data_IF_576290160250
#
_entry.id   IF_576290160250
#
_cell.length_a   1.000
_cell.length_b   1.000
_cell.length_c   1.000
_cell.angle_alpha   90.00
_cell.angle_beta   90.00
_cell.angle_gamma   90.00
#
_symmetry.space_group_name_H-M   'P 1'
#
loop_
_entity.id
_entity.type
_entity.pdbx_description
1 polymer ?
#
# COMPACT_ATOMS: atom_id res chain seq x y z
N UNK A 1 -0.30 30.33 -13.60
CA UNK A 1 0.07 30.07 -13.64
C UNK A 1 0.74 28.77 -13.75
N UNK A 2 0.94 28.40 -12.94
CA UNK A 2 2.09 27.42 -12.48
C UNK A 2 0.78 26.60 -12.37
N UNK A 3 0.06 26.44 -12.45
CA UNK A 3 -1.23 25.50 -12.46
C UNK A 3 -1.62 25.04 -13.66
N UNK A 4 -0.86 25.29 -14.54
CA UNK A 4 -1.20 25.04 -15.87
C UNK A 4 -0.11 23.96 -15.98
N UNK A 5 0.97 23.42 -15.29
CA UNK A 5 1.88 22.88 -15.40
C UNK A 5 1.71 21.22 -14.41
N UNK A 6 0.50 21.40 -14.23
CA UNK A 6 -0.23 20.50 -13.73
C UNK A 6 -1.23 19.99 -14.65
N UNK A 7 -1.66 20.31 -14.78
CA UNK A 7 -2.63 20.10 -16.15
C UNK A 7 -2.58 19.16 -16.81
N UNK A 8 -1.41 19.64 -17.60
CA UNK A 8 -0.66 18.27 -18.70
C UNK A 8 -0.55 16.74 -17.92
N UNK A 9 -0.02 17.37 -16.97
CA UNK A 9 0.06 16.17 -15.86
C UNK A 9 -0.91 15.05 -15.77
N UNK A 10 -2.12 15.90 -15.20
CA UNK A 10 -3.64 15.31 -14.83
C UNK A 10 -4.25 14.38 -15.61
N UNK A 11 -3.79 15.41 -17.42
CA UNK A 11 -4.42 14.50 -18.35
C UNK A 11 -3.53 13.31 -18.84
N UNK A 12 -2.10 13.47 -18.74
CA UNK A 12 -1.41 12.33 -18.85
C UNK A 12 -1.95 10.77 -18.22
N UNK A 13 -2.09 11.19 -16.83
CA UNK A 13 -2.94 10.82 -15.98
C UNK A 13 -4.00 9.91 -16.04
N UNK A 14 -4.50 10.51 -16.77
CA UNK A 14 -6.09 10.14 -17.10
C UNK A 14 -6.04 9.26 -18.63
N UNK A 15 -4.79 9.17 -19.61
CA UNK A 15 -4.69 8.88 -20.97
C UNK A 15 -3.60 7.82 -20.67
N UNK A 16 -3.12 7.39 -19.71
CA UNK A 16 -1.85 6.57 -19.58
C UNK A 16 -2.32 5.70 -18.40
N UNK A 17 -2.65 4.58 -18.22
CA UNK A 17 -2.78 3.89 -17.32
C UNK A 17 -1.76 3.54 -16.23
N UNK A 18 -0.66 3.32 -17.37
CA UNK A 18 0.70 2.59 -16.82
C UNK A 18 1.18 3.96 -15.94
N UNK A 19 1.51 4.89 -16.31
CA UNK A 19 1.65 6.11 -15.89
C UNK A 19 0.82 6.61 -14.03
N UNK A 20 -0.67 6.30 -14.49
CA UNK A 20 -1.42 6.55 -13.41
C UNK A 20 -1.10 5.81 -12.59
N UNK A 21 -0.96 4.48 -12.48
CA UNK A 21 -0.20 2.92 -11.90
C UNK A 21 0.99 2.76 -11.14
N UNK A 22 2.21 4.06 -12.02
CA UNK A 22 3.40 4.52 -11.22
C UNK A 22 3.18 5.08 -10.38
N UNK A 23 2.40 6.50 -10.37
CA UNK A 23 1.84 7.41 -9.42
C UNK A 23 1.60 6.46 -8.28
N UNK A 24 0.53 6.33 -8.56
CA UNK A 24 -0.21 5.31 -7.34
C UNK A 24 0.89 4.32 -6.40
N UNK A 25 1.49 3.87 -7.27
CA UNK A 25 2.74 3.58 -6.20
C UNK A 25 4.15 3.79 -5.43
N UNK A 26 4.05 5.22 -6.51
CA UNK A 26 4.87 5.86 -5.18
C UNK A 26 4.53 6.65 -4.63
N UNK A 27 3.35 6.78 -4.22
CA UNK A 27 2.63 7.81 -3.04
C UNK A 27 2.41 6.82 -2.18
N UNK A 28 2.71 5.30 -2.32
CA UNK A 28 2.71 4.29 -1.00
C UNK A 28 3.85 4.54 -0.82
N UNK A 29 5.19 4.48 -1.84
CA UNK A 29 6.30 4.67 -1.07
C UNK A 29 6.77 6.14 -0.32
N UNK A 30 6.06 6.87 -0.77
CA UNK A 30 6.43 8.24 -0.37
C UNK A 30 5.92 8.48 1.48
N UNK A 31 4.65 7.73 1.09
CA UNK A 31 4.04 8.16 2.94
C UNK A 31 5.01 7.45 4.01
N UNK A 32 5.64 6.13 2.94
CA UNK A 32 6.29 5.34 4.31
C UNK A 32 8.07 6.14 4.02
N UNK A 33 8.50 6.85 3.29
CA UNK A 33 9.55 7.37 3.30
C UNK A 33 10.77 6.39 2.12
N UNK A 34 10.16 5.66 1.68
CA UNK A 34 10.55 4.53 0.78
C UNK A 34 11.42 3.26 1.91
N UNK A 35 11.11 3.44 3.03
CA UNK A 35 11.18 2.20 3.84
C UNK A 35 10.20 1.00 3.46
N UNK A 36 10.64 -0.43 3.84
CA UNK A 36 10.23 -1.55 4.18
C UNK A 36 9.53 -1.45 5.60
N UNK A 37 8.25 -0.97 5.53
CA UNK A 37 7.34 -0.86 6.95
C UNK A 37 7.42 -2.03 8.19
N UNK A 38 8.25 -3.10 7.51
CA UNK A 38 8.32 -4.31 8.91
C UNK A 38 9.77 -4.22 9.27
N UNK A 39 10.61 -3.72 8.40
CA UNK A 39 12.47 -4.29 8.89
C UNK A 39 13.01 -2.67 8.78
N UNK A 40 12.53 -1.79 8.27
CA UNK A 40 12.86 -0.46 8.56
C UNK A 40 14.61 -0.10 6.67
N UNK A 41 14.91 -1.59 6.06
CA UNK A 41 15.40 -1.12 5.09
C UNK A 41 15.12 -0.54 3.97
N UNK A 42 15.07 -0.59 2.64
CA UNK A 42 15.23 0.40 1.57
C UNK A 42 14.14 -0.66 1.02
N UNK A 43 12.98 -0.34 1.01
CA UNK A 43 11.94 -0.79 0.19
C UNK A 43 11.90 -0.67 -0.96
N UNK A 44 11.56 -2.26 -2.42
CA UNK A 44 11.65 -2.54 -3.52
C UNK A 44 10.56 -2.82 -3.76
N UNK A 45 9.78 -3.00 -3.16
CA UNK A 45 8.37 -3.78 -3.65
C UNK A 45 7.10 -3.44 -2.91
N UNK A 46 6.13 -3.29 -3.09
CA UNK A 46 4.81 -3.26 -2.06
C UNK A 46 4.25 -4.70 -2.08
N UNK A 47 3.93 -4.88 -0.64
CA UNK A 47 3.45 -5.77 0.32
C UNK A 47 1.90 -5.98 0.21
N UNK A 48 1.23 -6.76 0.16
CA UNK A 48 -0.24 -6.98 0.99
C UNK A 48 -0.25 -6.99 1.76
N UNK A 49 -0.92 -6.40 2.99
CA UNK A 49 -0.84 -7.04 4.13
C UNK A 49 -1.52 -8.01 3.94
N UNK A 50 -2.86 -7.94 3.71
CA UNK A 50 -3.48 -8.88 3.38
C UNK A 50 -3.90 -10.11 2.48
N UNK A 51 -3.05 -10.71 2.39
CA UNK A 51 -3.03 -11.40 0.91
C UNK A 51 -3.83 -11.26 -0.36
N UNK A 52 -3.16 -11.82 -1.26
CA UNK A 52 -4.82 -11.68 -2.26
C UNK A 52 -5.28 -12.80 -1.88
N UNK A 53 -4.82 -13.99 -2.21
CA UNK A 53 -5.33 -15.40 -2.00
C UNK A 53 -6.87 -15.20 -0.92
N UNK A 54 -6.68 -14.27 0.37
CA UNK A 54 -7.29 -14.03 1.33
C UNK A 54 -8.39 -12.82 1.20
N UNK A 55 -8.65 -12.28 -0.20
CA UNK A 55 -9.52 -11.18 -0.65
C UNK A 55 -8.93 -10.09 -0.40
N UNK A 56 -7.16 -10.12 -0.12
CA UNK A 56 -6.67 -8.86 -0.15
C UNK A 56 -7.38 -8.10 -1.33
N UNK A 57 -7.05 -6.16 -1.14
CA UNK A 57 -7.32 -5.61 -2.00
C UNK A 57 -6.04 -5.16 -2.27
N UNK A 58 -5.82 -4.19 -3.32
CA UNK A 58 -4.67 -3.40 -4.05
C UNK A 58 -5.38 -1.79 -3.50
N UNK A 59 -5.79 -1.50 -2.10
CA UNK A 59 -5.96 -0.39 -1.88
C UNK A 59 -5.06 0.43 -1.50
N UNK A 60 -4.72 1.04 -1.29
CA UNK A 60 -3.65 1.87 -0.30
C UNK A 60 -3.34 1.40 0.73
N UNK A 61 -4.77 1.48 1.45
CA UNK A 61 -4.52 1.09 2.97
C UNK A 61 -3.91 -0.71 3.02
N UNK A 62 -3.90 -1.20 1.77
CA UNK A 62 -3.49 -2.89 1.96
C UNK A 62 -1.92 -3.02 1.53
N UNK A 63 -1.49 -1.64 1.27
CA UNK A 63 0.00 -1.94 0.17
C UNK A 63 0.44 -1.61 1.29
N UNK A 64 2.13 -2.06 1.56
CA UNK A 64 3.24 -1.31 2.23
C UNK A 64 4.33 -1.66 1.52
N UNK A 65 5.29 -0.10 1.75
CA UNK A 65 6.44 -0.97 0.82
C UNK A 65 7.46 -2.03 1.50
N UNK A 66 8.06 -3.01 1.24
CA UNK A 66 8.91 -3.75 1.66
C UNK A 66 10.19 -3.65 0.94
N UNK A 67 11.28 -4.35 1.68
CA UNK A 67 12.15 -4.97 1.03
C UNK A 67 11.98 -6.65 0.66
N UNK A 68 12.91 -6.53 -0.46
CA UNK A 68 12.70 -8.07 -1.43
C UNK A 68 12.75 -8.92 -0.03
N UNK A 69 13.22 -9.21 1.08
CA UNK A 69 13.96 -10.08 2.01
C UNK A 69 12.53 -10.54 2.68
N UNK A 70 11.53 -9.50 3.03
CA UNK A 70 10.59 -9.23 4.12
C UNK A 70 9.51 -9.60 3.50
N UNK A 71 9.36 -9.76 1.90
CA UNK A 71 8.17 -9.85 1.14
C UNK A 71 8.18 -11.21 0.45
N UNK A 72 9.56 -11.67 0.25
CA UNK A 72 9.32 -13.23 -0.05
C UNK A 72 9.13 -13.93 1.40
N UNK A 73 9.68 -13.13 2.53
CA UNK A 73 9.94 -14.58 3.86
C UNK A 73 8.58 -14.43 4.24
N UNK A 74 7.24 -13.45 4.05
CA UNK A 74 6.59 -13.03 4.57
C UNK A 74 5.62 -14.24 3.69
N UNK A 75 5.26 -14.08 2.29
CA UNK A 75 4.40 -14.60 1.50
C UNK A 75 2.99 -14.19 1.16
N UNK A 76 2.68 -15.26 1.53
CA UNK A 76 0.94 -15.30 2.13
C UNK A 76 0.67 -15.36 3.34
N UNK A 77 1.43 -15.20 4.30
CA UNK A 77 0.83 -15.30 6.07
C UNK A 77 0.48 -13.97 6.22
N UNK A 78 -0.51 -14.76 7.09
CA UNK A 78 -1.01 -12.96 7.65
C UNK A 78 0.15 -11.98 8.45
N UNK A 79 0.31 -10.80 8.31
CA UNK A 79 0.89 -9.93 8.26
C UNK A 79 1.67 -10.10 9.69
N UNK A 80 0.64 -9.88 10.82
CA UNK A 80 0.67 -9.58 12.47
C UNK A 80 1.31 -10.74 12.81
N UNK A 81 0.42 -12.15 12.20
CA UNK A 81 1.57 -13.30 12.45
C UNK A 81 2.90 -13.68 12.38
N UNK A 82 3.07 -13.16 11.18
CA UNK A 82 4.50 -13.33 10.84
C UNK A 82 5.16 -12.68 11.20
N UNK A 83 4.91 -11.30 10.81
CA UNK A 83 6.00 -10.13 12.22
C UNK A 83 6.12 -10.05 13.05
N UNK A 84 5.53 -10.92 13.99
CA UNK A 84 5.74 -10.84 15.50
C UNK A 84 6.93 -11.80 15.73
N UNK A 85 7.24 -12.89 14.73
CA UNK A 85 7.83 -13.72 15.22
C UNK A 85 9.81 -13.21 14.44
N UNK A 86 9.26 -12.20 14.10
CA UNK A 86 10.77 -11.94 13.01
C UNK A 86 11.71 -11.21 14.78
N UNK A 87 13.22 -11.49 14.11
CA UNK A 87 14.11 -10.81 15.17
C UNK A 87 13.86 -8.92 15.08
N UNK A 88 13.67 -8.54 13.84
CA UNK A 88 13.25 -7.19 13.87
C UNK A 88 12.04 -6.82 14.28
N UNK A 89 11.37 -7.91 14.91
CA UNK A 89 10.32 -7.08 15.17
C UNK A 89 10.51 -5.74 16.17
N UNK A 90 9.20 -5.07 15.72
CA UNK A 90 8.93 -3.37 16.61
C UNK A 90 7.38 -3.25 16.61
N UNK A 91 7.21 -3.14 17.77
CA UNK A 91 5.29 -3.08 18.38
C UNK A 91 5.45 -1.47 17.60
N UNK A 92 6.27 -0.72 17.78
CA UNK A 92 5.41 0.94 17.51
C UNK A 92 5.48 0.78 15.71
N UNK A 93 6.47 0.20 15.27
CA UNK A 93 6.02 -0.61 13.64
C UNK A 93 4.84 -1.17 13.48
N UNK A 94 4.32 -1.95 14.44
CA UNK A 94 3.12 -2.71 14.28
C UNK A 94 2.06 -2.23 14.25
N UNK A 95 2.08 -1.01 15.31
CA UNK A 95 1.10 -0.03 15.66
C UNK A 95 0.67 0.71 14.12
N UNK A 96 1.64 1.47 13.39
CA UNK A 96 2.07 2.21 12.53
C UNK A 96 1.02 0.87 11.26
N UNK A 97 1.71 0.00 11.38
CA UNK A 97 0.87 -0.65 9.85
C UNK A 97 -0.49 -0.97 10.21
N UNK A 98 -0.57 -1.34 11.50
CA UNK A 98 -2.21 -1.11 11.28
C UNK A 98 -3.38 -0.09 11.54
N UNK A 99 -2.17 0.87 11.74
CA UNK A 99 -2.88 2.04 11.90
C UNK A 99 -3.02 2.49 10.04
N UNK A 100 -2.55 1.95 9.37
CA UNK A 100 -2.15 2.63 7.54
C UNK A 100 -3.42 1.53 7.46
N UNK A 101 -3.63 0.53 7.82
CA UNK A 101 -4.30 -0.66 7.24
C UNK A 101 -5.87 -0.35 7.55
N UNK A 102 -5.91 0.89 8.93
CA UNK A 102 -7.51 0.65 8.92
C UNK A 102 -7.46 2.27 8.55
N UNK A 103 -6.74 3.04 8.14
CA UNK A 103 -6.98 4.16 7.46
C UNK A 103 -8.13 4.66 6.72
N UNK A 104 -8.86 5.40 7.20
CA UNK A 104 -10.31 5.84 6.19
C UNK A 104 -9.90 6.67 5.16
N UNK A 105 -10.63 5.64 3.66
CA UNK A 105 -10.10 6.28 2.27
C UNK A 105 -11.40 6.41 1.76
N UNK A 106 -12.51 7.39 2.64
CA UNK A 106 -13.76 7.68 1.88
C UNK A 106 -13.40 9.32 0.95
N UNK A 107 -12.63 9.42 1.43
CA UNK A 107 -12.21 10.78 0.56
C UNK A 107 -11.55 10.81 -0.70
N UNK A 108 -10.86 9.04 -1.33
CA UNK A 108 -10.02 8.87 -2.15
C UNK A 108 -10.96 8.31 -3.36
N UNK A 109 -11.27 8.98 -4.15
CA UNK A 109 -11.84 8.42 -5.32
C UNK A 109 -11.02 7.36 -6.36
N UNK A 110 -11.28 6.12 -6.77
CA UNK A 110 -10.79 5.43 -7.18
C UNK A 110 -11.62 4.42 -7.38
N UNK A 111 -10.93 2.97 -8.46
CA UNK A 111 -11.53 1.95 -8.37
C UNK A 111 -11.05 0.90 -6.98
N UNK A 112 -9.97 1.34 -6.18
CA UNK A 112 -9.66 0.34 -5.54
C UNK A 112 -10.75 0.58 -4.06
N UNK A 113 -10.96 2.37 -3.79
CA UNK A 113 -12.07 2.55 -3.23
C UNK A 113 -13.18 2.30 -3.19
N UNK A 114 -13.77 1.80 -4.68
CA UNK A 114 -15.00 1.51 -4.61
C UNK A 114 -15.14 -0.17 -4.66
N UNK A 115 -14.15 -0.55 -4.67
CA UNK A 115 -13.88 -2.33 -4.82
C UNK A 115 -14.02 -2.55 -3.06
N UNK A 116 -13.37 -2.05 -2.35
CA UNK A 116 -13.45 -1.97 -1.00
C UNK A 116 -15.00 -2.08 -0.41
N UNK A 117 -15.74 -0.73 -0.83
CA UNK A 117 -16.85 -0.29 -0.12
C UNK A 117 -17.65 -1.56 -0.71
N UNK A 118 -17.41 -2.40 -2.12
CA UNK A 118 -18.45 -3.62 -2.04
C UNK A 118 -18.22 -4.45 -1.70
N UNK A 119 -17.08 -5.25 -1.09
CA UNK A 119 -16.88 -5.78 -0.67
C UNK A 119 -16.94 -5.87 0.97
N UNK A 120 -17.41 -4.78 1.17
CA UNK A 120 -17.90 -4.61 2.47
C UNK A 120 -19.27 -4.96 2.58
N UNK A 121 -19.76 -4.27 1.46
CA UNK A 121 -21.12 -4.46 1.19
C UNK A 121 -21.38 -6.31 1.01
N UNK A 122 -20.60 -6.87 0.58
CA UNK A 122 -20.66 -8.43 0.14
C UNK A 122 -20.65 -9.44 1.34
N UNK A 123 -20.22 -8.71 2.56
CA UNK A 123 -19.86 -9.21 3.67
C UNK A 123 -21.04 -9.53 4.51
#
# INVERSE_FOLDING_TARGET
MFRDEQEPLTLLLELSPRLAKKRYRQSIYEAWHHKCGYCGEMATSLDHIVPRFRSGSSNRNNLVPACRSCNANKGSQDMEHWYKQQDFFDALKLIKLMEWAEQDLSGVICMSTYNRYRDSISA
#
